data_IF_437109294764
#
_entry.id   IF_437109294764
#
_cell.length_a   1.000
_cell.length_b   1.000
_cell.length_c   1.000
_cell.angle_alpha   90.00
_cell.angle_beta   90.00
_cell.angle_gamma   90.00
#
_symmetry.space_group_name_H-M   'P 1'
#
loop_
_entity.id
_entity.type
_entity.pdbx_description
1 polymer ?
#
# COMPACT_ATOMS: atom_id res chain seq x y z
N UNK A 1 -21.43 -3.96 -15.10
CA UNK A 1 -21.27 -2.31 -15.25
C UNK A 1 -21.70 -1.68 -14.95
N UNK A 2 -22.44 -1.91 -14.12
CA UNK A 2 -23.74 -0.37 -12.97
C UNK A 2 -22.76 0.08 -12.06
N UNK A 3 -22.34 -1.20 -11.55
CA UNK A 3 -21.18 -0.69 -10.12
C UNK A 3 -19.84 -0.45 -10.26
N UNK A 4 -19.56 -0.66 -11.53
CA UNK A 4 -18.39 0.49 -12.00
C UNK A 4 -18.20 1.99 -12.03
N UNK A 5 -19.88 2.45 -12.75
CA UNK A 5 -20.32 3.74 -13.11
C UNK A 5 -20.30 4.70 -11.99
N UNK A 6 -20.90 4.15 -10.65
CA UNK A 6 -21.64 4.86 -9.35
C UNK A 6 -20.63 5.60 -8.50
N UNK A 7 -19.21 4.68 -8.06
CA UNK A 7 -18.18 4.90 -7.35
C UNK A 7 -17.08 5.45 -7.65
N UNK A 8 -16.67 5.07 -8.80
CA UNK A 8 -15.49 5.41 -9.16
C UNK A 8 -15.10 6.36 -9.13
N UNK A 9 -15.35 7.60 -10.02
CA UNK A 9 -15.36 9.01 -9.57
C UNK A 9 -15.18 9.61 -8.73
N UNK A 10 -16.01 9.08 -7.39
CA UNK A 10 -16.56 9.98 -6.42
C UNK A 10 -15.55 9.16 -5.10
N UNK A 11 -14.89 8.03 -5.40
CA UNK A 11 -14.14 7.56 -4.63
C UNK A 11 -12.82 8.25 -4.57
N UNK A 12 -11.89 8.64 -5.17
CA UNK A 12 -10.81 9.49 -5.20
C UNK A 12 -11.16 10.76 -5.23
N UNK A 13 -12.15 11.48 -5.00
CA UNK A 13 -12.38 13.05 -4.45
C UNK A 13 -12.85 13.24 -3.35
N UNK A 14 -13.42 12.34 -2.78
CA UNK A 14 -13.94 11.66 -1.58
C UNK A 14 -12.48 11.39 -0.47
N UNK A 15 -10.95 10.94 -1.26
CA UNK A 15 -10.06 10.75 -0.74
C UNK A 15 -9.28 12.28 -0.66
N UNK A 16 -9.56 12.97 -1.23
CA UNK A 16 -9.45 14.24 -1.37
C UNK A 16 -9.27 15.09 -0.43
N UNK A 17 -11.30 15.02 -0.04
CA UNK A 17 -11.57 15.71 1.13
C UNK A 17 -11.79 15.45 2.44
N UNK A 18 -11.26 13.95 2.56
CA UNK A 18 -11.27 12.91 3.96
C UNK A 18 -10.15 13.19 3.66
N UNK A 19 -9.61 11.78 3.51
CA UNK A 19 -8.69 10.96 4.07
C UNK A 19 -6.99 12.11 3.99
N UNK A 20 -6.94 12.70 3.06
CA UNK A 20 -5.38 13.52 3.06
C UNK A 20 -6.06 14.72 3.71
N UNK A 21 -7.13 15.59 3.88
CA UNK A 21 -6.91 16.53 5.47
C UNK A 21 -6.94 15.64 6.36
N UNK A 22 -7.57 14.49 7.11
CA UNK A 22 -7.06 14.32 7.73
C UNK A 22 -6.30 13.85 8.23
N UNK A 23 -5.31 12.94 7.62
CA UNK A 23 -3.53 12.85 7.29
C UNK A 23 -2.78 14.35 7.57
N UNK A 24 -3.22 15.41 6.81
CA UNK A 24 -2.74 16.65 7.06
C UNK A 24 -2.95 17.37 8.65
N UNK A 25 -3.96 17.25 9.20
CA UNK A 25 -4.83 18.59 10.16
C UNK A 25 -4.04 16.99 11.29
N UNK A 26 -3.99 15.59 11.16
CA UNK A 26 -3.38 14.87 12.38
C UNK A 26 -1.71 15.13 12.75
N UNK A 27 -1.40 15.69 11.34
CA UNK A 27 0.35 15.36 11.29
C UNK A 27 0.55 16.98 11.32
N UNK A 28 -0.70 18.05 11.77
CA UNK A 28 -0.01 19.43 12.05
C UNK A 28 0.12 19.86 10.85
N UNK A 29 0.29 19.18 9.41
CA UNK A 29 0.72 19.07 7.73
C UNK A 29 2.75 19.25 8.34
N UNK A 30 3.06 18.41 9.25
CA UNK A 30 4.29 17.74 9.07
C UNK A 30 4.64 16.10 8.30
N UNK A 31 4.27 16.43 6.84
CA UNK A 31 4.21 15.27 6.04
C UNK A 31 5.51 15.41 4.74
N UNK A 32 6.24 14.71 4.91
CA UNK A 32 7.30 13.85 3.63
C UNK A 32 7.02 13.87 2.88
N UNK A 33 5.99 12.18 3.26
CA UNK A 33 5.77 10.85 2.31
C UNK A 33 4.92 10.21 2.71
N UNK A 34 3.68 10.32 1.60
CA UNK A 34 2.88 9.04 1.95
C UNK A 34 3.25 7.72 0.67
N UNK A 35 3.11 6.71 0.99
CA UNK A 35 2.77 5.81 0.21
C UNK A 35 1.62 4.71 0.55
N UNK A 36 1.07 4.50 -0.66
CA UNK A 36 -0.06 2.52 -0.29
C UNK A 36 0.26 2.04 -1.58
N UNK A 37 -0.30 0.93 -0.78
CA UNK A 37 -1.09 -0.38 -2.08
C UNK A 37 -2.44 -0.04 -3.26
N UNK A 38 -2.32 -0.33 -4.43
CA UNK A 38 -3.31 -0.10 -5.08
C UNK A 38 -4.09 -1.44 -5.54
N UNK A 39 -5.43 -1.41 -5.15
CA UNK A 39 -7.10 -2.29 -5.49
C UNK A 39 -7.47 -1.62 -6.83
N UNK A 40 -8.43 -0.54 -6.40
CA UNK A 40 -9.29 0.58 -7.45
C UNK A 40 -8.19 1.82 -8.22
N UNK A 41 -6.88 1.91 -7.26
CA UNK A 41 -6.69 3.37 -6.87
C UNK A 41 -7.12 4.72 -6.68
N UNK A 42 -8.09 4.71 -5.39
CA UNK A 42 -8.64 5.99 -5.30
C UNK A 42 -8.02 6.47 -4.00
N UNK A 43 -7.84 5.28 -3.47
CA UNK A 43 -6.86 5.91 -2.27
C UNK A 43 -5.51 6.69 -2.16
N UNK A 44 -4.92 6.39 -3.28
CA UNK A 44 -3.22 6.60 -3.83
C UNK A 44 -3.52 7.81 -4.46
N UNK A 45 -4.66 8.21 -5.29
CA UNK A 45 -4.99 9.17 -6.57
C UNK A 45 -5.50 10.15 -5.25
N UNK A 46 -6.56 10.10 -4.98
CA UNK A 46 -6.96 10.49 -4.09
C UNK A 46 -5.65 11.44 -2.92
N UNK A 47 -5.35 10.97 -2.08
CA UNK A 47 -4.43 11.31 -1.07
C UNK A 47 -3.46 12.44 -1.90
N UNK A 48 -2.89 11.26 -2.64
CA UNK A 48 -1.67 12.52 -3.35
C UNK A 48 -2.51 13.82 -3.78
N UNK A 49 -3.52 13.88 -4.54
CA UNK A 49 -3.63 15.04 -5.35
C UNK A 49 -4.20 15.87 -3.71
N UNK A 50 -4.69 15.82 -3.12
CA UNK A 50 -5.14 15.86 -1.44
C UNK A 50 -3.51 17.08 -0.96
N UNK A 51 -2.56 15.98 -1.15
CA UNK A 51 -1.88 16.28 -0.02
C UNK A 51 -0.59 17.07 -0.85
N UNK A 52 -0.72 17.23 -2.42
CA UNK A 52 0.38 17.70 -3.18
C UNK A 52 -0.23 18.97 -3.43
N UNK A 53 -1.58 19.18 -3.34
CA UNK A 53 -2.11 20.94 -3.39
C UNK A 53 -2.16 21.35 -1.99
N UNK A 54 -1.92 20.79 -0.66
CA UNK A 54 -1.25 21.50 0.30
C UNK A 54 0.33 21.78 0.53
N UNK A 55 1.03 20.67 0.07
CA UNK A 55 2.52 20.86 -0.03
C UNK A 55 3.15 20.28 -1.37
N UNK A 56 3.24 20.63 -2.63
CA UNK A 56 4.25 19.52 -3.39
C UNK A 56 5.14 19.10 -3.29
N UNK A 57 5.96 19.52 -2.25
CA UNK A 57 7.39 19.03 -1.94
C UNK A 57 7.18 17.19 -1.11
N UNK A 58 5.80 17.01 -0.92
CA UNK A 58 5.70 15.44 -0.30
C UNK A 58 5.66 14.95 -1.26
N UNK A 59 6.88 13.84 -0.89
CA UNK A 59 6.77 12.34 -2.04
C UNK A 59 5.57 10.94 -1.70
N UNK A 60 5.48 10.84 -2.89
CA UNK A 60 4.28 10.38 -3.20
C UNK A 60 4.79 8.97 -3.60
N UNK A 61 4.40 7.61 -3.25
CA UNK A 61 5.25 6.21 -4.02
C UNK A 61 3.67 5.16 -3.81
N UNK A 62 4.17 4.41 -4.56
CA UNK A 62 3.10 3.26 -4.95
C UNK A 62 3.84 1.84 -3.92
N UNK A 63 3.76 1.43 -3.33
CA UNK A 63 4.13 -0.19 -2.41
C UNK A 63 3.14 -0.90 -3.26
N UNK A 64 3.75 -1.71 -4.12
CA UNK A 64 3.04 -2.57 -5.16
C UNK A 64 3.34 -3.87 -4.61
N UNK A 65 2.81 -4.91 -4.49
CA UNK A 65 3.40 -6.08 -4.62
C UNK A 65 3.64 -7.50 -5.72
N UNK A 66 4.12 -8.33 -5.71
CA UNK A 66 4.52 -8.98 -6.64
C UNK A 66 3.48 -9.72 -7.30
N UNK A 67 3.63 -10.05 -8.73
CA UNK A 67 2.59 -10.30 -9.57
C UNK A 67 1.91 -9.08 -10.33
N UNK A 68 2.04 -7.72 -9.52
CA UNK A 68 1.48 -6.46 -10.14
C UNK A 68 2.29 -6.04 -11.29
N UNK A 69 1.30 -5.18 -12.25
CA UNK A 69 2.26 -4.79 -13.50
C UNK A 69 2.45 -2.98 -12.86
N UNK A 70 1.92 -2.32 -11.86
CA UNK A 70 1.72 -0.94 -11.92
C UNK A 70 3.11 -0.76 -11.24
N UNK A 71 4.42 -1.19 -10.66
CA UNK A 71 5.50 -0.84 -10.37
C UNK A 71 6.30 -0.63 -11.72
N UNK A 72 6.34 -1.83 -12.43
CA UNK A 72 6.95 -1.83 -14.05
C UNK A 72 6.39 -0.72 -14.77
N UNK A 73 5.30 -0.65 -15.02
CA UNK A 73 4.59 0.65 -15.72
C UNK A 73 5.21 1.94 -15.30
N UNK A 74 5.02 1.93 -13.90
CA UNK A 74 5.67 3.42 -12.96
C UNK A 74 7.29 3.38 -13.92
N UNK A 75 7.88 2.31 -13.39
CA UNK A 75 9.24 2.56 -13.78
C UNK A 75 9.81 2.45 -15.15
N UNK A 76 9.58 1.59 -15.89
CA UNK A 76 9.83 1.04 -17.48
C UNK A 76 8.97 1.47 -18.26
N UNK A 77 7.75 2.28 -18.22
CA UNK A 77 6.61 2.59 -18.91
C UNK A 77 6.44 1.29 -19.23
N UNK A 78 6.02 0.02 -18.64
CA UNK A 78 5.56 -0.91 -19.28
C UNK A 78 4.80 -1.89 -18.34
N UNK A 79 3.60 -2.46 -18.90
CA UNK A 79 2.81 -3.15 -17.98
C UNK A 79 2.90 -4.60 -18.01
N UNK A 80 4.05 -4.92 -17.38
CA UNK A 80 4.55 -6.16 -17.04
C UNK A 80 4.64 -6.46 -15.70
N UNK A 81 3.75 -8.05 -15.70
CA UNK A 81 3.98 -8.46 -13.70
C UNK A 81 5.01 -9.64 -14.35
N UNK A 82 5.65 -9.24 -12.58
CA UNK A 82 6.50 -10.47 -12.73
C UNK A 82 6.73 -11.20 -11.12
N UNK A 83 6.54 -12.78 -10.92
CA UNK A 83 5.84 -13.25 -9.88
C UNK A 83 4.35 -13.73 -9.20
N UNK A 84 4.43 -13.53 -8.08
CA UNK A 84 3.35 -13.63 -7.71
C UNK A 84 2.93 -13.09 -6.52
N UNK A 85 1.83 -12.86 -5.61
CA UNK A 85 2.06 -12.66 -4.12
C UNK A 85 0.23 -13.32 -4.09
N UNK A 86 0.30 -13.83 -2.80
CA UNK A 86 -0.96 -14.15 -1.74
C UNK A 86 -2.00 -13.16 -1.36
N UNK A 87 -1.27 -11.50 -1.37
CA UNK A 87 -2.03 -10.60 -1.01
C UNK A 87 -3.46 -10.61 -2.00
N UNK A 88 -4.48 -10.56 -1.05
CA UNK A 88 -5.83 -9.96 -1.39
C UNK A 88 -5.84 -8.06 -1.67
N UNK A 89 -6.81 -8.05 -2.99
CA UNK A 89 -7.24 -6.54 -3.21
C UNK A 89 -6.96 -5.58 -3.70
N UNK A 90 -5.26 -5.93 -3.53
CA UNK A 90 -4.28 -5.20 -3.87
C UNK A 90 -3.23 -5.51 -5.22
N UNK A 91 -2.86 -5.13 -5.85
CA UNK A 91 -1.68 -5.28 -7.55
C UNK A 91 -2.36 -5.41 -8.36
N UNK A 92 -2.21 -4.66 -9.69
CA UNK A 92 -3.03 -5.00 -10.64
C UNK A 92 -2.37 -5.07 -11.91
N UNK A 93 -2.93 -5.86 -13.12
CA UNK A 93 -2.32 -5.59 -14.15
C UNK A 93 -2.30 -4.79 -15.63
N UNK A 94 -3.68 -3.88 -15.10
CA UNK A 94 -4.18 -2.87 -15.49
C UNK A 94 -4.09 -1.29 -15.25
N UNK A 95 -4.02 -0.72 -15.40
CA UNK A 95 -4.00 0.85 -15.38
C UNK A 95 -5.42 1.05 -15.06
N UNK A 96 -6.00 1.50 -13.99
CA UNK A 96 -7.44 1.95 -13.49
C UNK A 96 -7.49 2.90 -13.51
N UNK A 97 -8.68 3.66 -14.30
CA UNK A 97 -8.99 5.17 -14.54
C UNK A 97 -8.94 6.48 -13.03
N UNK A 98 -8.73 5.60 -11.99
CA UNK A 98 -8.32 5.81 -10.47
C UNK A 98 -6.83 5.89 -10.61
N UNK A 99 -6.43 5.34 -10.73
CA UNK A 99 -4.90 5.44 -10.67
C UNK A 99 -3.66 5.86 -11.40
N UNK A 100 -4.76 6.15 -13.10
CA UNK A 100 -4.35 6.96 -13.63
C UNK A 100 -3.96 8.74 -13.36
N UNK A 101 -4.37 9.09 -12.32
CA UNK A 101 -5.07 10.03 -12.01
C UNK A 101 -4.12 9.76 -10.62
N UNK A 102 -3.02 9.68 -10.40
CA UNK A 102 -2.30 9.58 -8.72
C UNK A 102 -1.18 10.04 -9.36
N UNK A 103 -0.50 11.20 -8.56
CA UNK A 103 0.50 12.03 -8.56
C UNK A 103 1.70 11.52 -8.13
N UNK A 104 2.27 10.55 -8.57
CA UNK A 104 3.23 9.80 -7.98
C UNK A 104 4.62 9.76 -8.22
N UNK A 105 5.56 9.92 -7.08
CA UNK A 105 7.09 10.01 -7.54
C UNK A 105 7.97 9.18 -7.69
N UNK A 106 7.46 8.19 -7.24
CA UNK A 106 8.14 6.63 -7.28
C UNK A 106 7.35 5.72 -6.61
N UNK A 107 7.77 4.29 -6.88
CA UNK A 107 7.01 3.45 -6.59
C UNK A 107 8.50 2.20 -6.27
N UNK A 108 7.97 1.05 -5.24
CA UNK A 108 8.22 -0.03 -4.56
C UNK A 108 8.17 -1.57 -5.21
N UNK A 109 8.36 -1.93 -5.13
CA UNK A 109 7.52 -3.39 -5.09
C UNK A 109 8.12 -4.17 -3.72
N UNK A 110 7.47 -5.21 -3.28
CA UNK A 110 7.57 -5.90 -1.92
C UNK A 110 7.15 -7.34 -1.94
N UNK A 111 7.99 -8.54 -2.18
CA UNK A 111 7.39 -9.59 -2.00
C UNK A 111 6.41 -10.21 -0.83
N UNK A 112 6.11 -11.05 -0.72
CA UNK A 112 5.10 -12.11 0.47
C UNK A 112 5.89 -12.17 1.46
N UNK A 113 7.39 -12.13 1.56
CA UNK A 113 8.38 -12.91 2.67
C UNK A 113 8.70 -11.59 3.57
N UNK A 114 9.06 -10.36 2.78
CA UNK A 114 9.40 -8.75 3.56
C UNK A 114 7.90 -8.79 4.34
N UNK A 115 6.72 -9.27 3.40
CA UNK A 115 5.14 -8.13 3.93
C UNK A 115 5.37 -9.32 5.32
N UNK A 116 5.08 -10.52 5.11
CA UNK A 116 4.61 -11.02 6.58
C UNK A 116 5.86 -10.99 7.59
N UNK A 117 6.73 -11.38 7.25
CA UNK A 117 8.07 -10.70 8.39
C UNK A 117 7.60 -9.47 8.93
N UNK A 118 7.21 -8.15 8.47
CA UNK A 118 6.62 -6.92 8.95
C UNK A 118 5.48 -7.49 9.59
N UNK A 119 4.50 -7.75 9.12
CA UNK A 119 3.02 -8.31 10.25
C UNK A 119 3.39 -8.90 11.50
N UNK A 120 4.35 -10.00 11.22
CA UNK A 120 4.56 -10.59 12.20
C UNK A 120 5.49 -10.43 13.56
N UNK A 121 6.46 -9.24 13.27
CA UNK A 121 6.84 -8.12 13.77
C UNK A 121 6.11 -7.51 14.46
N UNK A 122 5.45 -6.99 13.84
CA UNK A 122 4.11 -5.99 14.87
C UNK A 122 3.37 -6.61 15.78
N UNK A 123 2.90 -7.78 15.28
CA UNK A 123 2.00 -8.78 16.88
C UNK A 123 2.94 -8.84 17.71
N UNK A 124 4.45 -9.55 17.25
CA UNK A 124 5.65 -9.65 18.54
C UNK A 124 5.90 -8.50 19.30
N UNK A 125 5.97 -7.52 18.77
CA UNK A 125 6.66 -6.37 19.10
C UNK A 125 5.80 -5.36 19.76
N UNK A 126 4.58 -4.99 19.17
CA UNK A 126 3.30 -3.89 18.66
C UNK A 126 2.08 -4.45 19.86
N UNK A 127 1.49 -6.00 19.43
CA UNK A 127 0.53 -6.60 19.59
C UNK A 127 -0.69 -6.18 18.59
N UNK A 128 -0.34 -5.33 17.57
CA UNK A 128 -0.74 -5.25 16.39
C UNK A 128 -1.22 -6.17 15.22
N UNK A 129 -2.42 -6.72 14.92
CA UNK A 129 -2.54 -7.99 14.02
C UNK A 129 -3.14 -7.46 13.00
N UNK A 130 -2.73 -7.25 11.49
CA UNK A 130 -3.03 -6.94 10.36
C UNK A 130 -2.96 -7.71 9.43
N UNK A 131 -3.11 -8.01 7.89
CA UNK A 131 -3.51 -8.24 7.15
C UNK A 131 -2.24 -7.96 6.33
N UNK A 132 -2.27 -8.69 5.26
CA UNK A 132 -0.75 -9.04 4.33
C UNK A 132 -0.99 -7.26 3.51
N UNK A 133 -1.96 -6.89 3.04
CA UNK A 133 -1.96 -5.72 2.43
C UNK A 133 -0.56 -4.14 3.59
N UNK A 134 -0.78 -4.46 4.65
CA UNK A 134 -0.61 -3.73 5.43
C UNK A 134 0.96 -3.91 5.64
N UNK A 135 1.29 -5.15 5.15
CA UNK A 135 2.75 -5.45 5.14
C UNK A 135 3.50 -4.67 4.19
N UNK A 136 2.86 -5.26 2.70
CA UNK A 136 2.94 -4.21 2.00
C UNK A 136 3.47 -2.88 1.88
N UNK A 137 2.11 -2.48 2.64
CA UNK A 137 2.43 -0.61 2.52
C UNK A 137 3.43 -0.39 4.00
N UNK A 138 3.56 -1.13 4.89
CA UNK A 138 4.83 -0.91 5.39
C UNK A 138 6.14 -1.17 4.84
N UNK A 139 6.01 -2.20 4.14
CA UNK A 139 7.50 -2.05 3.21
C UNK A 139 8.05 -0.62 2.38
N UNK A 140 7.22 -0.61 1.48
CA UNK A 140 7.15 1.10 0.90
C UNK A 140 7.42 2.25 1.77
N UNK A 141 6.39 2.12 2.85
CA UNK A 141 6.62 2.86 3.46
C UNK A 141 8.64 2.99 4.25
N UNK A 142 8.98 1.99 4.83
CA UNK A 142 9.85 1.67 5.41
C UNK A 142 11.32 1.64 3.50
N UNK A 143 10.77 1.31 2.89
CA UNK A 143 11.88 2.19 1.58
C UNK A 143 11.69 3.46 1.27
N UNK A 144 10.78 4.66 1.37
CA UNK A 144 10.51 5.58 0.92
C UNK A 144 11.07 6.46 2.46
N UNK A 145 11.19 5.91 3.31
CA UNK A 145 11.64 6.77 4.45
C UNK A 145 13.19 6.44 4.48
N UNK A 146 13.99 5.24 3.95
CA UNK A 146 14.93 5.10 3.55
C UNK A 146 15.75 6.21 2.31
N UNK A 147 14.86 5.83 1.60
CA UNK A 147 15.01 6.80 0.44
C UNK A 147 14.98 8.62 0.89
N UNK A 148 14.28 9.01 1.98
CA UNK A 148 13.87 10.64 2.39
C UNK A 148 15.12 10.90 3.15
N UNK A 149 15.78 10.10 3.92
CA UNK A 149 16.58 9.95 5.19
C UNK A 149 16.09 10.07 6.22
N UNK A 150 16.54 10.44 7.51
CA UNK A 150 16.30 10.75 8.77
C UNK A 150 15.66 12.33 9.14
N UNK A 151 14.43 11.67 10.42
CA UNK A 151 13.56 12.94 10.55
C UNK A 151 12.61 13.20 9.92
N UNK A 152 12.17 12.63 9.00
CA UNK A 152 11.24 12.58 7.74
C UNK A 152 10.04 11.67 8.49
N UNK A 153 8.49 12.74 7.98
CA UNK A 153 7.12 11.58 8.57
C UNK A 153 7.09 10.97 6.97
N UNK A 154 6.70 9.67 7.59
CA UNK A 154 5.95 8.83 6.56
C UNK A 154 4.82 8.52 6.59
N UNK A 155 3.61 8.59 6.15
CA UNK A 155 2.78 8.16 6.26
C UNK A 155 2.19 7.37 5.07
N UNK A 156 1.68 6.08 5.72
CA UNK A 156 0.69 5.18 5.03
C UNK A 156 -0.48 4.41 5.75
N UNK A 157 -1.00 3.46 4.65
CA UNK A 157 -2.63 3.03 5.60
C UNK A 157 -2.04 1.19 6.25
N UNK A 158 -2.45 1.28 7.45
CA UNK A 158 -2.89 0.43 7.85
C UNK A 158 -4.90 -0.49 7.77
N UNK A 159 -4.65 -1.45 6.20
CA UNK A 159 -5.68 -1.82 5.70
C UNK A 159 -7.05 -2.13 6.73
N UNK A 160 -6.56 -3.64 7.00
CA UNK A 160 -7.70 -4.75 7.53
C UNK A 160 -6.68 -5.48 8.58
N UNK A 161 -7.89 -6.05 9.31
CA UNK A 161 -7.03 -6.59 11.00
C UNK A 161 -7.35 -7.74 10.12
N UNK A 162 -5.70 -8.78 10.75
CA UNK A 162 -5.41 -9.82 9.87
C UNK A 162 -6.17 -11.28 10.40
N UNK A 163 -7.46 -10.81 11.04
CA UNK A 163 -8.27 -12.08 11.24
C UNK A 163 -9.17 -12.44 10.03
N UNK A 164 -9.12 -11.42 9.09
CA UNK A 164 -9.99 -11.86 8.02
C UNK A 164 -8.63 -13.44 7.03
N UNK A 165 -7.54 -13.11 7.78
CA UNK A 165 -6.71 -14.26 6.93
C UNK A 165 -6.25 -15.19 7.83
N UNK A 166 -7.07 -15.73 8.60
CA UNK A 166 -6.32 -16.75 9.57
C UNK A 166 -6.56 -18.13 8.63
N UNK A 167 -7.47 -18.42 7.67
CA UNK A 167 -6.97 -19.47 7.02
C UNK A 167 -5.58 -19.15 5.99
N UNK A 168 -5.23 -18.19 5.75
CA UNK A 168 -4.06 -17.66 5.56
C UNK A 168 -2.96 -17.84 5.55
N UNK A 169 -2.34 -16.57 6.31
CA UNK A 169 -0.84 -15.93 7.08
C UNK A 169 -0.97 -16.48 8.29
N UNK A 170 -2.06 -16.91 8.61
CA UNK A 170 -2.17 -17.43 10.23
C UNK A 170 -2.59 -18.87 10.12
N UNK A 171 -2.37 -19.78 9.42
CA UNK A 171 -2.11 -20.77 9.27
C UNK A 171 -1.21 -21.59 8.24
N UNK A 172 -0.76 -22.45 9.40
CA UNK A 172 0.95 -23.04 9.50
C UNK A 172 1.16 -23.95 7.86
N UNK A 173 0.24 -24.82 7.81
CA UNK A 173 0.01 -25.59 6.57
C UNK A 173 0.02 -24.75 5.33
N UNK A 174 -0.94 -23.57 5.16
CA UNK A 174 -0.78 -22.77 4.00
C UNK A 174 0.65 -21.95 4.16
N UNK A 175 1.00 -21.57 4.87
CA UNK A 175 2.28 -20.94 4.58
C UNK A 175 3.36 -21.64 4.00
N UNK A 176 3.56 -23.52 4.80
CA UNK A 176 4.45 -23.89 3.94
C UNK A 176 3.95 -24.74 2.99
N UNK A 177 2.64 -24.85 2.12
CA UNK A 177 2.78 -25.20 1.27
C UNK A 177 3.27 -23.76 0.01
N UNK A 178 3.00 -22.95 0.80
CA UNK A 178 3.94 -21.30 -0.13
C UNK A 178 5.24 -21.02 -0.12
N UNK A 179 5.86 -21.86 0.74
CA UNK A 179 7.23 -21.33 1.34
C UNK A 179 7.46 -20.28 2.14
N UNK A 180 6.50 -19.86 2.55
CA UNK A 180 6.33 -18.70 3.31
C UNK A 180 6.70 -18.80 4.78
N UNK A 181 6.88 -17.55 5.71
CA UNK A 181 7.93 -17.66 6.85
C UNK A 181 6.54 -17.64 7.89
N UNK A 182 7.14 -19.17 8.58
CA UNK A 182 6.59 -19.45 9.41
C UNK A 182 6.47 -18.22 11.22
N UNK A 183 5.84 -17.96 11.87
CA UNK A 183 6.67 -17.34 13.28
C UNK A 183 6.59 -18.30 14.20
N UNK A 184 7.35 -17.82 15.25
CA UNK A 184 7.57 -19.18 16.14
C UNK A 184 6.09 -18.92 16.88
N UNK A 185 5.38 -18.09 17.15
CA UNK A 185 4.29 -18.37 17.77
C UNK A 185 3.32 -19.04 17.49
N UNK A 186 3.05 -19.13 16.19
CA UNK A 186 2.12 -19.99 15.02
C UNK A 186 2.48 -21.82 15.29
#
# INVERSE_FOLDING_TARGET
DRIESRGLGDVYKRQIETTAEEIWNQTAGNVDGFTCAVGTGGTLAGVSIGLKNKNKDIKIALSDPMGSALYSHHKNNKLESNGSSITEGIGNGRITKNFDKALIDDAYQTDDIEALNLVYDLIEKQKIVLGGSSGINIAGAIKLAKQLGPGKTIITILCDHGRRYASKIFNKEFLKSKNLPIPKWL
#
